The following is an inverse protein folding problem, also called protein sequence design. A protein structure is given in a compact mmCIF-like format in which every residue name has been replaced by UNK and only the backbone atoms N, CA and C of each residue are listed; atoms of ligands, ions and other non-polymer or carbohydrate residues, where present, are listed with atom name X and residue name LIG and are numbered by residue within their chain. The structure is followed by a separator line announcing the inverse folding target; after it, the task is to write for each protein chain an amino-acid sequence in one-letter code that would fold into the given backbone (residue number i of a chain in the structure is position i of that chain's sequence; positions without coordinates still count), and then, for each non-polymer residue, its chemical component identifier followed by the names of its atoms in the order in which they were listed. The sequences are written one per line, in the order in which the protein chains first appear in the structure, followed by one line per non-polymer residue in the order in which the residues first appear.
data_IF_761210064214
#
_entry.id   IF_761210064214
#
_cell.length_a   1.000
_cell.length_b   1.000
_cell.length_c   1.000
_cell.angle_alpha   90.00
_cell.angle_beta   90.00
_cell.angle_gamma   90.00
#
_symmetry.space_group_name_H-M   'P 1'
#
loop_
_entity.id
_entity.type
_entity.pdbx_description
1 polymer ?
#
# COMPACT_ATOMS: atom_id res chain seq x y z
N UNK A 1 -19.29 -32.42 18.72
CA UNK A 1 -20.35 -33.31 19.19
C UNK A 1 -20.41 -34.58 18.17
N UNK A 2 -20.70 -34.24 16.75
CA UNK A 2 -21.00 -34.70 15.86
C UNK A 2 -19.73 -36.02 15.38
N UNK A 3 -18.49 -35.24 16.07
CA UNK A 3 -17.51 -36.20 15.26
C UNK A 3 -17.30 -37.45 16.37
N UNK A 4 -17.99 -37.30 17.54
CA UNK A 4 -17.68 -38.23 18.70
C UNK A 4 -18.66 -39.90 18.51
N UNK A 5 -19.62 -39.34 17.83
CA UNK A 5 -21.11 -40.03 17.30
C UNK A 5 -20.90 -41.08 16.40
N UNK A 6 -19.46 -40.23 14.94
CA UNK A 6 -19.36 -41.05 14.12
C UNK A 6 -18.75 -42.42 14.27
N UNK A 7 -17.96 -42.20 15.51
CA UNK A 7 -16.68 -43.23 15.88
C UNK A 7 -17.34 -44.38 16.18
N UNK A 8 -18.43 -44.81 16.69
CA UNK A 8 -19.03 -45.70 16.98
C UNK A 8 -19.38 -46.62 16.20
N UNK A 9 -19.85 -45.98 14.64
CA UNK A 9 -20.36 -46.50 13.53
C UNK A 9 -19.88 -47.28 12.53
N UNK A 10 -18.70 -46.68 12.64
CA UNK A 10 -17.20 -47.08 11.72
C UNK A 10 -15.76 -46.87 11.67
N UNK A 11 -15.37 -47.37 12.72
CA UNK A 11 -13.97 -47.29 13.59
C UNK A 11 -12.86 -46.90 12.59
N UNK A 12 -13.04 -47.66 11.36
CA UNK A 12 -11.97 -48.10 10.34
C UNK A 12 -12.44 -47.19 9.34
N UNK A 13 -13.19 -46.85 8.82
CA UNK A 13 -13.63 -45.52 7.78
C UNK A 13 -13.07 -44.35 8.40
N UNK A 14 -13.36 -43.34 9.89
CA UNK A 14 -13.38 -42.97 10.70
C UNK A 14 -11.57 -42.26 10.66
N UNK A 15 -10.77 -43.74 11.08
CA UNK A 15 -9.04 -43.83 11.03
C UNK A 15 -8.68 -43.68 9.80
N UNK A 16 -9.04 -44.10 8.56
CA UNK A 16 -9.01 -44.09 7.51
C UNK A 16 -8.86 -42.56 6.71
N UNK A 17 -10.24 -41.70 7.14
CA UNK A 17 -10.11 -40.32 7.02
C UNK A 17 -9.44 -39.82 7.65
N UNK A 18 -9.32 -39.81 8.91
CA UNK A 18 -8.27 -38.99 9.99
C UNK A 18 -7.03 -38.63 9.28
N UNK A 19 -6.24 -40.07 9.14
CA UNK A 19 -4.85 -40.03 8.23
C UNK A 19 -4.97 -39.58 6.88
N UNK A 20 -5.82 -39.45 5.99
CA UNK A 20 -6.09 -38.92 4.79
C UNK A 20 -6.07 -37.62 4.96
N UNK A 21 -6.89 -37.11 6.14
CA UNK A 21 -6.96 -35.49 6.08
C UNK A 21 -5.37 -34.62 7.12
N UNK A 22 -4.99 -35.86 7.57
CA UNK A 22 -3.83 -35.39 7.99
C UNK A 22 -2.39 -35.29 6.98
N UNK A 23 -2.70 -36.58 6.23
CA UNK A 23 -1.89 -36.02 4.53
C UNK A 23 -2.02 -34.74 3.75
N UNK A 24 -3.34 -34.67 3.59
CA UNK A 24 -3.77 -33.85 2.84
C UNK A 24 -2.86 -32.62 3.67
N UNK A 25 -3.36 -32.01 4.69
CA UNK A 25 -2.30 -30.95 5.48
C UNK A 25 -0.88 -30.63 5.31
N UNK A 26 -0.58 -32.15 5.34
CA UNK A 26 1.13 -32.53 5.02
C UNK A 26 1.44 -31.97 4.01
N UNK A 27 0.73 -32.90 2.98
CA UNK A 27 1.40 -32.28 1.50
C UNK A 27 0.90 -31.16 0.91
N UNK A 28 0.09 -30.24 1.40
CA UNK A 28 -0.54 -28.56 1.52
C UNK A 28 0.96 -27.68 2.37
N UNK A 29 0.86 -28.18 3.11
CA UNK A 29 2.20 -27.48 4.01
C UNK A 29 3.29 -27.37 3.35
N UNK A 30 4.01 -28.81 2.87
CA UNK A 30 5.49 -28.99 1.54
C UNK A 30 5.24 -28.19 0.76
N UNK A 31 4.43 -28.48 -0.25
CA UNK A 31 4.33 -27.30 -1.05
C UNK A 31 3.90 -25.91 -1.13
N UNK A 32 3.25 -25.35 -0.21
CA UNK A 32 3.50 -23.96 0.75
C UNK A 32 4.69 -23.59 0.87
N UNK A 33 5.55 -24.30 1.88
CA UNK A 33 6.82 -24.01 1.94
C UNK A 33 8.17 -24.40 0.98
N UNK A 34 7.89 -25.14 -0.10
CA UNK A 34 8.31 -25.03 -1.47
C UNK A 34 8.03 -23.74 -2.11
N UNK A 35 7.35 -23.62 -2.70
CA UNK A 35 6.74 -22.27 -3.32
C UNK A 35 7.19 -21.09 -2.56
N UNK A 36 7.33 -20.64 -1.07
CA UNK A 36 7.67 -19.48 -0.39
C UNK A 36 9.10 -19.76 0.10
N UNK A 37 9.90 -20.87 -0.02
CA UNK A 37 11.47 -21.11 0.36
C UNK A 37 12.49 -20.47 -0.83
N UNK A 38 11.30 -21.11 -2.05
CA UNK A 38 11.69 -20.95 -3.58
C UNK A 38 11.34 -19.59 -3.95
N UNK A 39 10.92 -18.26 -3.45
CA UNK A 39 11.15 -17.37 -3.61
C UNK A 39 12.10 -16.52 -3.18
N UNK A 40 13.01 -16.78 -2.89
CA UNK A 40 14.24 -16.06 -2.29
C UNK A 40 15.66 -16.08 -3.11
N UNK A 41 15.29 -16.13 -4.32
CA UNK A 41 16.56 -15.91 -5.83
C UNK A 41 16.51 -15.38 -7.00
N UNK A 42 15.23 -14.29 -7.37
CA UNK A 42 15.40 -13.81 -8.40
C UNK A 42 15.73 -12.46 -8.36
N UNK A 43 17.65 -12.18 -8.90
CA UNK A 43 17.90 -11.07 -9.10
C UNK A 43 18.67 -12.13 -9.93
N UNK A 44 19.16 -11.65 -10.74
CA UNK A 44 20.04 -11.56 -11.88
C UNK A 44 18.85 -11.52 -13.85
N UNK A 45 18.41 -10.60 -14.02
CA UNK A 45 18.35 -10.16 -15.25
C UNK A 45 19.10 -9.40 -15.83
N UNK A 46 19.96 -9.68 -16.48
CA UNK A 46 21.27 -9.55 -17.48
C UNK A 46 20.71 -8.10 -17.95
N UNK A 47 20.83 -6.78 -18.15
CA UNK A 47 20.33 -5.87 -19.06
C UNK A 47 21.19 -5.30 -20.44
N UNK A 48 20.65 -5.91 -20.94
CA UNK A 48 20.43 -6.40 -22.90
C UNK A 48 20.89 -4.72 -23.13
N UNK A 49 19.93 -3.84 -22.71
CA UNK A 49 20.36 -2.83 -23.81
C UNK A 49 21.57 -1.80 -23.61
N UNK A 50 22.29 -2.68 -22.82
CA UNK A 50 23.63 -1.39 -22.26
C UNK A 50 25.03 -1.60 -23.97
N UNK A 51 24.39 -2.37 -24.60
CA UNK A 51 25.22 -2.91 -25.51
C UNK A 51 24.68 -2.05 -27.15
N UNK A 52 24.18 -1.17 -27.31
CA UNK A 52 23.49 -0.31 -28.65
C UNK A 52 23.23 0.99 -28.09
N UNK A 53 23.53 1.47 -26.94
CA UNK A 53 23.60 3.07 -27.24
C UNK A 53 24.92 3.76 -26.76
N UNK A 54 26.00 3.59 -27.80
CA UNK A 54 26.62 4.59 -28.04
C UNK A 54 26.45 6.06 -27.70
N UNK A 55 26.12 6.94 -26.98
CA UNK A 55 25.72 8.16 -27.24
C UNK A 55 26.63 8.63 -27.08
N UNK A 56 26.77 9.92 -27.90
CA UNK A 56 28.10 11.01 -28.19
C UNK A 56 28.20 11.77 -26.42
N UNK A 57 29.35 11.59 -26.06
CA UNK A 57 29.87 12.08 -25.05
C UNK A 57 29.30 13.42 -24.41
N UNK A 58 27.94 13.37 -23.82
CA UNK A 58 27.26 14.08 -23.12
C UNK A 58 28.09 14.85 -21.87
N UNK A 59 28.86 16.01 -22.95
CA UNK A 59 28.99 17.43 -21.47
C UNK A 59 28.40 17.66 -20.32
N UNK A 60 29.15 17.02 -19.24
CA UNK A 60 28.53 16.98 -17.75
C UNK A 60 29.28 17.98 -17.30
N UNK A 61 28.35 19.43 -17.17
CA UNK A 61 29.02 20.39 -16.74
C UNK A 61 29.42 19.50 -14.86
N UNK A 62 30.37 19.84 -14.39
CA UNK A 62 30.94 19.17 -13.19
C UNK A 62 29.56 19.88 -12.40
N UNK A 63 29.17 18.47 -11.74
CA UNK A 63 28.07 18.47 -10.68
C UNK A 63 27.90 19.48 -9.61
N UNK A 64 27.27 20.99 -9.59
CA UNK A 64 26.71 21.52 -8.77
C UNK A 64 26.84 20.52 -7.54
N UNK A 65 27.07 20.81 -6.22
CA UNK A 65 27.01 20.02 -5.08
C UNK A 65 25.55 19.81 -5.16
N UNK A 66 24.60 19.14 -5.40
CA UNK A 66 23.57 19.18 -5.01
C UNK A 66 23.56 18.33 -3.71
N UNK A 67 22.86 19.97 -3.05
CA UNK A 67 22.38 20.14 -1.64
C UNK A 67 21.29 19.28 -2.09
N UNK A 68 21.09 17.85 -1.43
CA UNK A 68 19.82 16.58 -1.49
C UNK A 68 18.97 17.63 -0.83
N UNK A 69 17.54 17.66 -1.45
CA UNK A 69 16.44 18.06 -1.14
C UNK A 69 16.47 18.30 0.63
N UNK A 70 16.20 19.32 1.86
CA UNK A 70 16.69 18.69 2.82
C UNK A 70 16.00 17.98 3.59
N UNK A 71 16.61 16.46 3.67
CA UNK A 71 15.24 15.56 4.64
C UNK A 71 14.40 16.18 5.11
N UNK A 72 13.23 15.91 4.68
CA UNK A 72 11.87 16.18 5.56
C UNK A 72 11.93 15.85 6.97
N UNK A 73 11.90 16.99 7.62
CA UNK A 73 12.36 16.37 8.99
C UNK A 73 11.08 16.32 9.75
N UNK A 74 9.64 16.37 8.82
CA UNK A 74 8.53 16.41 9.48
C UNK A 74 7.77 15.31 8.39
N UNK A 75 6.09 15.19 8.95
CA UNK A 75 5.90 14.01 8.37
C UNK A 75 5.15 15.03 6.97
N UNK A 76 5.01 14.62 6.15
CA UNK A 76 4.61 15.50 4.60
C UNK A 76 3.72 14.42 3.69
N UNK A 77 2.93 14.87 3.31
CA UNK A 77 2.05 14.63 2.06
C UNK A 77 2.35 15.37 0.51
N UNK A 78 2.30 14.32 0.09
CA UNK A 78 2.11 15.24 -1.48
C UNK A 78 1.12 14.72 -2.02
N UNK A 79 0.29 15.86 -2.37
CA UNK A 79 -1.55 15.67 -3.29
C UNK A 79 -1.17 16.77 -4.04
N UNK A 80 -1.34 16.21 -5.59
CA UNK A 80 -1.65 16.39 -7.07
C UNK A 80 -3.40 17.09 -6.95
N UNK A 81 -3.73 18.42 -7.03
CA UNK A 81 -4.93 18.68 -7.21
C UNK A 81 -4.94 19.37 -8.61
N UNK A 82 -6.15 20.28 -9.24
CA UNK A 82 -6.40 20.79 -10.11
C UNK A 82 -5.42 22.17 -10.41
N UNK A 83 -5.02 23.31 -8.80
CA UNK A 83 -4.21 23.62 -8.74
C UNK A 83 -2.82 23.44 -8.85
N UNK A 84 -2.69 22.28 -9.16
CA UNK A 84 -0.97 21.81 -8.72
C UNK A 84 -0.97 21.33 -7.64
N UNK A 85 0.30 20.62 -7.38
CA UNK A 85 0.62 19.93 -6.44
C UNK A 85 1.07 20.51 -4.79
N UNK A 86 0.52 20.14 -3.86
CA UNK A 86 0.34 20.96 -2.23
C UNK A 86 1.45 19.80 -1.42
N UNK A 87 1.58 20.31 -0.79
CA UNK A 87 2.33 19.82 0.15
C UNK A 87 1.59 19.40 1.64
N UNK A 88 1.30 18.99 2.39
CA UNK A 88 0.59 19.20 3.85
C UNK A 88 1.36 18.26 4.62
N UNK A 89 1.47 19.07 5.97
CA UNK A 89 1.93 18.66 7.33
C UNK A 89 0.80 17.72 7.70
N UNK A 90 1.22 17.17 9.09
CA UNK A 90 0.66 16.25 10.19
C UNK A 90 -0.53 17.54 10.79
N UNK A 91 -1.47 16.58 9.95
CA UNK A 91 -3.08 17.50 10.93
C UNK A 91 -2.93 19.11 9.81
N UNK A 92 -2.76 19.36 8.66
CA UNK A 92 -3.08 20.37 8.07
C UNK A 92 -4.10 19.59 7.15
N UNK A 93 -5.26 20.78 6.57
CA UNK A 93 -6.25 20.50 6.41
C UNK A 93 -6.04 21.13 4.95
N UNK A 94 -6.59 20.56 3.52
CA UNK A 94 -6.98 20.46 2.51
C UNK A 94 -8.20 20.44 1.76
N UNK A 95 -8.48 22.08 1.14
CA UNK A 95 -9.85 22.27 0.92
C UNK A 95 -9.79 21.89 -0.74
N UNK A 96 -11.14 21.26 -1.08
CA UNK A 96 -11.24 21.09 -2.65
C UNK A 96 -12.47 20.67 -3.08
N UNK A 97 -13.58 21.11 -4.00
CA UNK A 97 -14.63 20.44 -4.43
C UNK A 97 -14.81 19.44 -4.42
N UNK A 98 -16.36 18.94 -4.05
CA UNK A 98 -17.22 17.78 -4.53
C UNK A 98 -16.78 17.46 -5.77
N UNK A 99 -16.14 16.17 -6.19
CA UNK A 99 -16.18 15.81 -7.68
C UNK A 99 -14.65 16.47 -8.10
N UNK A 100 -14.19 16.90 -7.51
CA UNK A 100 -12.84 17.59 -8.06
C UNK A 100 -11.74 16.13 -7.68
N UNK A 101 -10.71 15.60 -8.93
CA UNK A 101 -9.94 14.89 -8.94
C UNK A 101 -8.71 15.08 -8.18
N UNK A 102 -8.32 13.99 -7.25
CA UNK A 102 -7.68 14.48 -6.06
C UNK A 102 -6.41 13.48 -6.53
N UNK A 103 -5.11 12.97 -6.25
CA UNK A 103 -4.02 12.27 -6.62
C UNK A 103 -2.77 12.69 -5.16
N UNK A 104 -2.64 11.54 -4.83
CA UNK A 104 -1.71 11.79 -3.57
C UNK A 104 -0.33 11.06 -4.62
N UNK A 105 0.25 11.37 -4.37
CA UNK A 105 1.77 11.66 -5.14
C UNK A 105 2.98 10.67 -4.17
N UNK A 106 2.90 11.46 -3.18
CA UNK A 106 4.02 10.61 -2.79
C UNK A 106 3.46 11.04 -0.65
N UNK A 107 4.05 10.17 0.07
CA UNK A 107 4.07 10.08 1.95
C UNK A 107 5.54 10.47 1.91
N UNK A 108 6.03 11.22 3.00
CA UNK A 108 7.42 11.29 3.92
C UNK A 108 7.25 11.21 4.94
N UNK A 109 7.96 10.09 5.86
CA UNK A 109 7.97 10.05 7.42
C UNK A 109 9.38 9.96 7.74
N UNK A 110 10.22 11.25 8.85
CA UNK A 110 11.01 10.95 9.41
C UNK A 110 11.70 9.70 9.52
N UNK A 111 12.98 9.47 9.00
CA UNK A 111 13.55 8.46 9.74
C UNK A 111 12.70 7.26 9.31
N UNK A 112 12.43 7.04 8.33
CA UNK A 112 11.68 5.83 7.89
C UNK A 112 11.93 5.68 6.55
N UNK A 113 12.15 4.13 6.25
CA UNK A 113 12.38 3.71 4.69
C UNK A 113 10.84 4.09 4.14
N UNK A 114 10.96 4.53 2.82
CA UNK A 114 10.14 4.81 2.03
C UNK A 114 9.09 3.61 1.51
N UNK A 115 9.72 2.18 1.47
CA UNK A 115 8.92 0.61 1.52
C UNK A 115 8.22 0.61 2.49
N UNK A 116 8.87 1.29 3.77
CA UNK A 116 7.94 0.99 5.01
C UNK A 116 6.23 1.84 4.81
N UNK A 117 6.80 2.97 4.61
CA UNK A 117 5.88 3.82 4.15
C UNK A 117 4.25 3.78 3.39
N UNK A 118 3.18 3.61 3.75
CA UNK A 118 2.02 3.77 2.69
C UNK A 118 1.02 4.68 3.49
N UNK A 119 0.66 4.65 2.67
CA UNK A 119 -0.82 6.32 2.40
C UNK A 119 -2.06 5.72 1.43
N UNK A 120 -2.92 5.73 2.80
CA UNK A 120 -4.14 5.72 2.81
C UNK A 120 -5.47 6.86 2.55
N UNK A 121 -6.20 6.49 1.75
CA UNK A 121 -7.52 7.40 1.74
C UNK A 121 -8.65 7.12 2.51
N UNK A 122 -8.32 7.53 3.96
CA UNK A 122 -9.93 6.76 4.19
C UNK A 122 -11.11 6.53 3.71
N UNK A 123 -12.15 6.06 3.76
CA UNK A 123 -13.40 5.92 2.77
C UNK A 123 -12.98 5.82 1.06
N UNK A 124 -12.25 5.55 0.81
CA UNK A 124 -11.71 5.68 -0.92
C UNK A 124 -11.23 4.12 -1.17
N UNK A 125 -11.67 3.59 -2.19
CA UNK A 125 -11.22 1.99 -2.49
C UNK A 125 -10.66 2.17 -4.44
N UNK A 126 -9.64 2.17 -3.78
CA UNK A 126 -8.86 2.12 -4.96
C UNK A 126 -8.68 0.42 -5.75
N UNK A 127 -7.80 -0.09 -5.59
CA UNK A 127 -7.41 -1.44 -6.19
C UNK A 127 -7.34 -2.46 -4.66
N UNK A 128 -8.50 -2.92 -4.66
CA UNK A 128 -8.50 -4.69 -3.63
C UNK A 128 -7.49 -5.58 -3.51
N UNK A 129 -6.33 -5.35 -4.25
CA UNK A 129 -4.76 -5.87 -4.32
C UNK A 129 -4.01 -5.14 -3.55
N UNK A 130 -4.19 -3.91 -3.32
CA UNK A 130 -3.06 -2.78 -3.06
C UNK A 130 -3.95 -2.30 -1.36
N UNK A 131 -3.25 -3.23 -0.12
CA UNK A 131 -3.96 -2.65 1.24
C UNK A 131 -4.04 -1.77 1.51
N UNK A 132 -4.33 -0.69 1.23
CA UNK A 132 -4.26 0.41 1.99
C UNK A 132 -3.13 1.84 1.84
N UNK A 133 -2.66 1.37 0.38
CA UNK A 133 -1.66 1.80 -0.38
C UNK A 133 -2.51 2.60 -1.68
N UNK A 134 -3.11 3.73 -2.00
CA UNK A 134 -3.59 4.62 -2.58
C UNK A 134 -2.92 5.82 -3.27
N UNK A 135 -1.70 5.77 -2.95
CA UNK A 135 -0.25 6.40 -3.74
C UNK A 135 -0.42 6.10 -5.23
N UNK A 136 -0.47 7.40 -6.36
CA UNK A 136 -0.63 7.18 -7.94
C UNK A 136 -2.21 7.14 -7.70
N UNK A 137 -2.69 6.69 -7.40
CA UNK A 137 -4.46 6.60 -7.52
C UNK A 137 -5.18 7.73 -7.75
N UNK A 138 -6.01 7.85 -8.72
CA UNK A 138 -6.83 9.14 -8.89
C UNK A 138 -8.15 9.25 -8.01
N UNK A 139 -8.21 9.79 -7.12
CA UNK A 139 -9.58 9.84 -6.21
C UNK A 139 -10.46 10.72 -6.51
N UNK A 140 -11.63 10.19 -7.06
CA UNK A 140 -12.95 11.17 -7.30
C UNK A 140 -13.52 11.47 -5.75
N UNK A 141 -13.20 13.06 -5.45
CA UNK A 141 -14.32 13.11 -3.95
C UNK A 141 -15.07 13.21 -3.88
N UNK A 142 -16.24 12.90 -5.10
CA UNK A 142 -17.41 12.72 -4.91
C UNK A 142 -17.55 11.16 -4.61
N UNK A 143 -16.90 9.94 -5.26
CA UNK A 143 -16.97 8.53 -4.74
C UNK A 143 -16.54 8.22 -3.27
N UNK A 144 -16.24 9.17 -1.99
CA UNK A 144 -15.87 8.85 -1.09
C UNK A 144 -17.17 8.22 -0.51
N UNK A 145 -16.96 7.22 0.20
CA UNK A 145 -17.84 6.87 1.21
C UNK A 145 -18.24 7.83 2.23
N UNK A 146 -19.57 8.54 2.80
CA UNK A 146 -20.14 9.35 4.03
C UNK A 146 -19.82 8.48 5.00
N UNK A 147 -19.81 7.37 5.38
CA UNK A 147 -19.86 6.48 6.46
C UNK A 147 -18.47 7.36 7.05
N UNK A 148 -17.08 6.96 6.44
CA UNK A 148 -15.61 7.17 6.63
C UNK A 148 -15.34 8.42 6.71
N UNK A 149 -16.51 9.38 6.39
CA UNK A 149 -15.64 10.79 6.75
C UNK A 149 -15.94 11.30 8.49
N UNK A 150 -15.37 11.60 9.28
CA UNK A 150 -14.79 12.21 10.45
C UNK A 150 -16.18 12.91 10.83
N UNK A 151 -16.31 13.91 10.06
CA UNK A 151 -17.87 14.52 10.38
C UNK A 151 -19.02 13.46 10.55
N UNK A 152 -19.00 12.37 9.51
CA UNK A 152 -20.56 11.62 9.26
C UNK A 152 -21.20 11.93 8.34
N UNK A 153 -20.86 13.89 7.82
CA UNK A 153 -21.81 13.98 6.95
C UNK A 153 -21.38 14.19 5.36
N UNK A 154 -19.54 13.61 5.30
CA UNK A 154 -19.20 13.70 4.22
C UNK A 154 -18.52 14.84 3.46
N UNK A 155 -17.91 15.88 4.90
CA UNK A 155 -17.57 17.02 4.58
C UNK A 155 -15.62 16.71 4.85
N UNK A 156 -15.73 16.20 5.56
CA UNK A 156 -13.82 16.05 6.12
C UNK A 156 -13.54 14.46 6.36
N UNK A 157 -12.31 14.15 5.09
CA UNK A 157 -11.82 13.11 5.19
C UNK A 157 -10.59 13.01 5.46
N UNK A 158 -9.89 11.64 6.10
CA UNK A 158 -8.47 11.23 6.59
C UNK A 158 -7.73 10.88 5.35
N UNK A 159 -6.44 11.45 5.31
CA UNK A 159 -5.35 11.08 5.00
C UNK A 159 -4.18 10.11 5.57
N UNK A 160 -4.76 8.84 5.85
CA UNK A 160 -3.34 8.48 7.19
C UNK A 160 -2.17 7.96 6.64
N UNK A 161 -1.23 8.71 7.17
CA UNK A 161 0.27 7.66 6.81
C UNK A 161 0.53 6.81 7.84
N UNK A 162 0.95 5.60 7.09
CA UNK A 162 1.13 4.44 7.87
C UNK A 162 2.42 3.91 7.63
N UNK A 163 3.13 4.21 8.72
CA UNK A 163 4.73 3.45 9.26
C UNK A 163 4.59 1.65 9.16
N UNK A 164 4.42 0.59 8.78
CA UNK A 164 4.40 -0.67 8.47
C UNK A 164 3.00 -0.88 8.59
N UNK A 165 2.72 -0.84 10.42
CA UNK A 165 1.06 -0.91 11.24
C UNK A 165 0.92 -0.29 11.31
N UNK A 166 1.48 1.06 11.76
CA UNK A 166 1.43 2.32 13.28
C UNK A 166 0.73 3.24 12.18
N UNK A 167 -0.23 4.15 12.29
CA UNK A 167 -0.38 5.26 12.36
C UNK A 167 0.72 6.20 12.49
N UNK A 168 1.40 6.49 11.60
CA UNK A 168 2.48 7.91 11.66
C UNK A 168 1.99 9.24 11.71
N UNK A 169 0.89 9.38 10.89
CA UNK A 169 0.45 10.82 11.02
C UNK A 169 -1.14 10.99 10.23
N UNK A 170 -1.47 11.50 10.32
CA UNK A 170 -2.84 12.24 9.30
C UNK A 170 -3.21 13.88 8.78
N UNK A 171 -3.58 13.55 7.69
CA UNK A 171 -4.15 15.15 6.78
C UNK A 171 -5.16 14.62 6.37
N UNK A 172 -5.70 16.14 6.64
CA UNK A 172 -7.54 16.31 6.35
C UNK A 172 -7.78 16.87 4.95
N UNK A 173 -8.79 16.36 4.14
CA UNK A 173 -8.91 16.58 3.20
C UNK A 173 -11.04 16.90 3.35
N UNK A 174 -10.79 18.68 3.46
CA UNK A 174 -12.51 19.08 3.43
C UNK A 174 -12.81 19.39 2.14
N UNK A 175 -14.18 19.09 2.08
CA UNK A 175 -15.20 18.53 1.16
C UNK A 175 -15.80 19.86 1.20
N UNK A 176 -15.69 21.04 0.23
CA UNK A 176 -16.77 21.99 0.13
C UNK A 176 -17.87 21.72 -1.41
N UNK A 177 -18.79 22.15 -1.19
CA UNK A 177 -20.24 21.84 -2.47
C UNK A 177 -19.80 23.04 -3.56
#
# INVERSE_FOLDING_TARGET
MLALIALEINKAKFALALVLSLGLIGLGGYHYYLIMGLGGDMKKGINLISLFTEKAPVYYPAPVPTVAPPEPTELTVIIEVADGQKRLKDKEHLKVKRGEKVKIVDGFVPKADKNLIRVNMVGFIADPKKVAEDRGSEIDTASLMKKFSVDKKGNCYKIEVLKGKEIAGNVFLDIEE
#
